data_IF_787396466137
#
_entry.id   IF_787396466137
#
_cell.length_a   1.000
_cell.length_b   1.000
_cell.length_c   1.000
_cell.angle_alpha   90.00
_cell.angle_beta   90.00
_cell.angle_gamma   90.00
#
_symmetry.space_group_name_H-M   'P 1'
#
loop_
_entity.id
_entity.type
_entity.pdbx_description
1 polymer ?
#
# COMPACT_ATOMS: atom_id res chain seq x y z
N UNK A 1 -7.84 0.62 19.40
CA UNK A 1 -8.12 1.61 20.27
C UNK A 1 -9.76 1.99 20.24
N UNK A 2 -10.65 1.79 20.58
CA UNK A 2 -11.67 1.46 20.67
C UNK A 2 -12.45 3.25 20.78
N UNK A 3 -12.62 4.35 19.76
CA UNK A 3 -12.90 5.40 19.61
C UNK A 3 -14.55 5.53 19.27
N UNK A 4 -15.23 5.54 20.39
CA UNK A 4 -16.54 6.11 19.97
C UNK A 4 -17.11 7.27 19.46
N UNK A 5 -18.10 7.04 18.59
CA UNK A 5 -18.71 8.46 17.38
C UNK A 5 -18.58 9.44 18.47
N UNK A 6 -19.28 9.09 19.77
CA UNK A 6 -19.82 9.60 20.90
C UNK A 6 -18.71 10.94 21.55
N UNK A 7 -17.62 10.19 21.34
CA UNK A 7 -16.38 11.08 22.19
C UNK A 7 -15.65 11.78 21.10
N UNK A 8 -15.98 11.22 19.80
CA UNK A 8 -15.14 12.54 18.47
C UNK A 8 -16.51 13.60 18.61
N UNK A 9 -17.41 13.31 18.55
CA UNK A 9 -18.29 14.35 18.80
C UNK A 9 -18.19 15.14 20.04
N UNK A 10 -18.08 15.05 20.92
CA UNK A 10 -17.79 15.60 22.10
C UNK A 10 -16.36 16.45 22.40
N UNK A 11 -15.62 16.28 21.13
CA UNK A 11 -13.98 16.58 21.11
C UNK A 11 -13.47 16.14 22.67
N UNK A 12 -13.21 15.30 22.92
CA UNK A 12 -12.66 14.55 24.40
C UNK A 12 -11.50 14.47 24.07
N UNK A 13 -11.04 14.98 24.99
CA UNK A 13 -9.21 15.16 25.32
C UNK A 13 -8.49 13.71 25.06
N UNK A 14 -9.17 12.72 25.42
CA UNK A 14 -8.19 11.05 25.14
C UNK A 14 -8.41 10.87 23.95
N UNK A 15 -9.46 11.37 23.04
CA UNK A 15 -9.71 11.41 21.02
C UNK A 15 -8.51 12.27 20.61
N UNK A 16 -8.35 13.33 20.86
CA UNK A 16 -7.26 14.60 20.65
C UNK A 16 -5.89 13.84 20.92
N UNK A 17 -5.73 13.48 22.18
CA UNK A 17 -3.77 12.93 22.77
C UNK A 17 -3.78 12.18 21.63
N UNK A 18 -4.60 10.70 21.02
CA UNK A 18 -4.40 9.59 20.36
C UNK A 18 -4.14 10.36 18.56
N UNK A 19 -5.25 10.95 17.97
CA UNK A 19 -4.92 11.25 17.05
C UNK A 19 -3.49 12.38 17.15
N UNK A 20 -3.26 13.36 18.05
CA UNK A 20 -2.04 14.03 17.95
C UNK A 20 -0.60 12.54 17.87
N UNK A 21 -0.54 11.73 18.69
CA UNK A 21 0.55 10.94 18.51
C UNK A 21 0.58 10.17 17.36
N UNK A 22 -0.66 9.59 16.58
CA UNK A 22 -0.66 9.00 15.28
C UNK A 22 -0.27 10.13 14.14
N UNK A 23 -0.61 11.36 14.20
CA UNK A 23 0.26 12.36 13.78
C UNK A 23 2.03 12.50 14.00
N UNK A 24 2.42 12.61 15.07
CA UNK A 24 3.60 12.65 15.67
C UNK A 24 4.38 11.52 14.83
N UNK A 25 3.66 9.90 14.84
CA UNK A 25 4.36 8.84 14.24
C UNK A 25 4.93 9.17 12.97
N UNK A 26 3.46 9.76 12.58
CA UNK A 26 3.58 9.88 10.84
C UNK A 26 4.85 10.69 10.04
N UNK A 27 4.62 11.96 10.94
CA UNK A 27 6.09 12.94 10.51
C UNK A 27 7.38 12.36 11.14
N UNK A 28 7.39 11.65 12.60
CA UNK A 28 8.60 11.51 12.50
C UNK A 28 9.02 10.02 11.04
N UNK A 29 8.60 9.38 10.73
CA UNK A 29 8.51 8.33 9.76
C UNK A 29 8.96 9.55 8.60
N UNK A 30 8.51 10.24 8.04
CA UNK A 30 8.95 11.11 7.35
C UNK A 30 9.98 11.55 7.17
N UNK A 31 10.07 12.36 8.84
CA UNK A 31 11.19 12.86 8.89
C UNK A 31 12.75 11.77 8.94
N UNK A 32 12.46 10.82 9.10
CA UNK A 32 13.64 9.37 9.03
C UNK A 32 13.61 9.41 8.12
N UNK A 33 12.70 9.34 6.59
CA UNK A 33 12.79 8.86 5.06
C UNK A 33 13.45 10.21 4.78
N UNK A 34 13.21 11.57 5.03
CA UNK A 34 14.24 12.40 4.77
C UNK A 34 15.67 12.66 5.03
N UNK A 35 15.81 11.84 6.21
CA UNK A 35 17.57 11.20 6.18
C UNK A 35 18.03 10.46 5.23
N UNK A 36 17.22 9.71 4.37
CA UNK A 36 17.40 9.53 3.47
C UNK A 36 18.32 10.39 2.57
N UNK A 37 17.69 11.02 2.35
CA UNK A 37 17.93 12.32 1.11
C UNK A 37 19.67 12.82 1.10
N UNK A 38 20.14 12.38 2.17
CA UNK A 38 21.86 12.39 2.21
C UNK A 38 22.56 11.14 1.66
N UNK A 39 21.55 10.11 1.86
CA UNK A 39 22.25 8.41 1.01
C UNK A 39 22.45 8.79 -0.15
N UNK A 40 21.83 9.33 -0.85
CA UNK A 40 20.85 9.41 -2.18
C UNK A 40 22.32 10.48 -3.77
N UNK A 41 23.22 10.94 -3.04
CA UNK A 41 24.13 11.40 -4.13
C UNK A 41 24.97 10.37 -4.84
N UNK A 42 25.38 9.48 -3.65
CA UNK A 42 26.10 8.39 -4.48
C UNK A 42 25.52 7.31 -5.23
N UNK A 43 24.08 7.25 -4.56
CA UNK A 43 23.79 6.14 -5.16
C UNK A 43 22.85 6.82 -6.33
N UNK A 44 23.02 8.44 -6.70
CA UNK A 44 22.87 8.93 -8.27
C UNK A 44 24.11 8.36 -9.14
N UNK A 45 25.18 8.62 -9.02
CA UNK A 45 26.40 8.40 -9.46
C UNK A 45 26.36 7.24 -9.95
N UNK A 46 26.25 6.22 -9.32
CA UNK A 46 26.04 4.70 -9.37
C UNK A 46 24.98 4.70 -10.66
N UNK A 47 23.55 4.64 -10.15
CA UNK A 47 22.65 4.47 -11.23
C UNK A 47 22.79 5.42 -12.39
N UNK A 48 23.76 6.37 -12.66
CA UNK A 48 24.03 7.02 -13.78
C UNK A 48 24.84 6.44 -14.23
N UNK A 49 25.64 5.62 -13.81
CA UNK A 49 26.54 4.89 -14.92
C UNK A 49 25.79 3.61 -15.33
N UNK A 50 24.96 2.95 -14.09
CA UNK A 50 24.25 1.92 -14.83
C UNK A 50 23.64 1.95 -15.93
N UNK A 51 23.00 3.18 -15.60
CA UNK A 51 21.92 3.70 -16.69
C UNK A 51 22.71 3.47 -18.24
N UNK A 52 23.87 3.89 -18.47
CA UNK A 52 25.10 4.20 -19.69
C UNK A 52 24.84 3.09 -19.89
N UNK A 53 25.38 1.85 -19.13
CA UNK A 53 26.68 0.82 -19.31
C UNK A 53 25.81 -0.33 -18.86
N UNK A 54 24.87 -0.63 -18.18
CA UNK A 54 24.00 -1.32 -18.10
C UNK A 54 23.04 -1.95 -19.15
N UNK A 55 22.65 -3.34 -19.13
CA UNK A 55 21.42 -4.08 -20.01
C UNK A 55 20.01 -3.99 -19.83
N UNK A 56 19.41 -3.90 -20.38
CA UNK A 56 18.08 -3.91 -20.29
C UNK A 56 17.61 -5.11 -19.63
N UNK A 57 16.89 -5.01 -18.17
CA UNK A 57 15.86 -6.06 -17.73
C UNK A 57 14.39 -5.99 -17.68
N UNK A 58 13.82 -5.85 -19.23
CA UNK A 58 12.57 -6.12 -18.99
C UNK A 58 11.38 -6.71 -18.44
N UNK A 59 12.34 -7.82 -17.81
CA UNK A 59 11.86 -9.16 -17.10
C UNK A 59 11.30 -8.45 -15.71
N UNK A 60 12.28 -7.86 -14.73
CA UNK A 60 12.55 -7.38 -13.82
C UNK A 60 11.58 -6.17 -13.37
N UNK A 61 11.62 -4.60 -14.19
CA UNK A 61 11.14 -3.87 -14.30
C UNK A 61 9.01 -4.03 -14.58
N UNK A 62 9.31 -5.22 -15.26
CA UNK A 62 7.95 -5.28 -15.43
C UNK A 62 7.31 -6.02 -13.94
N UNK A 63 7.92 -7.04 -13.44
CA UNK A 63 7.31 -7.37 -12.19
C UNK A 63 7.70 -6.90 -11.45
N UNK A 64 8.68 -5.55 -10.93
CA UNK A 64 8.60 -4.83 -10.08
C UNK A 64 7.38 -3.33 -10.64
N UNK A 65 7.08 -3.35 -11.18
CA UNK A 65 5.78 -2.69 -11.67
C UNK A 65 4.35 -2.74 -11.39
N UNK A 66 4.04 -4.13 -11.51
CA UNK A 66 2.69 -4.73 -11.26
C UNK A 66 2.37 -5.09 -10.02
N UNK A 67 4.06 -5.44 -9.20
CA UNK A 67 3.97 -5.32 -7.96
C UNK A 67 3.69 -4.27 -6.88
N UNK A 68 4.08 -2.85 -7.45
CA UNK A 68 3.98 -2.14 -6.89
C UNK A 68 2.38 -1.43 -7.21
N UNK A 69 1.96 -1.36 -7.99
CA UNK A 69 0.40 -1.17 -9.27
C UNK A 69 -0.44 -2.48 -7.83
N UNK A 70 0.03 -3.59 -7.72
CA UNK A 70 -1.12 -4.22 -7.02
C UNK A 70 -1.32 -3.89 -5.57
N UNK A 71 0.08 -3.55 -4.73
CA UNK A 71 0.16 -2.98 -3.37
C UNK A 71 -1.09 -1.51 -3.37
N UNK A 72 -0.61 -0.95 -4.60
CA UNK A 72 -1.20 0.75 -4.67
C UNK A 72 -2.54 0.12 -4.45
N UNK A 73 -3.05 -1.01 -5.23
CA UNK A 73 -4.60 -1.52 -5.76
C UNK A 73 -5.19 -2.17 -4.18
N UNK A 74 -4.53 -2.52 -3.38
CA UNK A 74 -4.65 -3.07 -2.18
C UNK A 74 -4.30 -2.19 -0.93
N UNK A 75 -3.75 -1.37 -0.61
CA UNK A 75 -3.66 0.27 0.04
C UNK A 75 -5.07 0.89 0.45
N UNK A 76 -5.65 1.22 -1.28
CA UNK A 76 -6.52 2.24 -1.86
C UNK A 76 -7.89 1.34 -0.96
N UNK A 77 -7.77 0.06 -1.77
CA UNK A 77 -9.29 -0.54 -1.25
C UNK A 77 -9.60 -1.02 0.17
N UNK A 78 -8.18 -0.97 1.29
CA UNK A 78 -8.39 -1.50 1.98
C UNK A 78 -8.65 0.11 3.07
N UNK A 79 -8.33 1.01 2.69
CA UNK A 79 -8.15 2.21 3.24
C UNK A 79 -9.86 3.22 3.35
N UNK A 80 -10.09 2.64 1.99
CA UNK A 80 -11.86 3.07 1.42
C UNK A 80 -12.58 2.28 2.42
N UNK A 81 -12.25 1.03 2.07
CA UNK A 81 -13.19 -0.20 2.92
C UNK A 81 -12.75 0.25 4.35
N UNK A 82 -12.30 1.00 5.32
CA UNK A 82 -12.18 1.41 6.29
C UNK A 82 -13.41 2.59 6.53
N UNK A 83 -13.72 3.52 5.92
CA UNK A 83 -14.07 4.43 5.99
C UNK A 83 -15.88 4.45 6.07
N UNK A 84 -16.21 2.73 5.13
CA UNK A 84 -17.60 2.67 5.30
C UNK A 84 -18.15 1.97 6.37
N UNK A 85 -19.49 1.97 6.94
CA UNK A 85 -19.95 1.17 7.93
C UNK A 85 -20.39 0.32 7.75
N UNK A 86 -20.42 -0.42 6.00
CA UNK A 86 -20.95 -1.71 5.59
C UNK A 86 -19.86 -2.35 5.18
N UNK A 87 -18.74 -1.89 5.26
CA UNK A 87 -17.51 -2.44 4.53
C UNK A 87 -16.46 -2.32 5.50
N UNK A 88 -16.36 -1.79 6.68
CA UNK A 88 -15.28 -1.78 7.65
C UNK A 88 -15.22 -3.01 8.48
N UNK A 89 -16.52 -4.21 8.61
CA UNK A 89 -16.41 -5.30 9.19
C UNK A 89 -15.68 -6.37 8.22
N UNK A 90 -15.02 -5.63 6.97
CA UNK A 90 -14.38 -6.95 6.28
C UNK A 90 -12.94 -6.98 7.22
N UNK A 91 -12.24 -8.06 6.90
CA UNK A 91 -10.72 -8.47 7.67
C UNK A 91 -9.62 -7.40 6.68
N UNK A 92 -10.26 -7.09 5.57
CA UNK A 92 -9.12 -6.23 4.45
C UNK A 92 -9.45 -4.61 4.99
N UNK A 93 -10.32 -4.66 6.01
CA UNK A 93 -10.25 -3.14 6.54
C UNK A 93 -10.25 -3.36 8.25
N UNK A 94 -9.46 -4.52 8.60
CA UNK A 94 -8.74 -4.41 9.78
C UNK A 94 -9.82 -4.82 10.77
N UNK A 95 -11.13 -5.37 10.54
CA UNK A 95 -12.48 -5.25 11.51
C UNK A 95 -12.45 -6.92 11.85
N UNK A 96 -13.09 -7.42 13.01
CA UNK A 96 -13.20 -9.03 13.04
C UNK A 96 -13.92 -9.42 12.50
N UNK A 97 -14.54 -9.26 11.09
CA UNK A 97 -15.38 -9.69 10.19
C UNK A 97 -17.23 -9.76 10.56
N UNK A 98 -16.91 -9.59 9.77
CA UNK A 98 -19.00 -9.18 9.18
C UNK A 98 -19.90 -10.34 9.39
N UNK A 99 -21.13 -10.25 10.21
CA UNK A 99 -22.01 -10.88 10.49
C UNK A 99 -22.61 -11.43 9.51
N UNK A 100 -23.05 -10.82 7.92
CA UNK A 100 -23.09 -11.72 6.71
C UNK A 100 -21.98 -12.02 6.34
N UNK A 101 -21.53 -13.29 5.93
CA UNK A 101 -20.56 -13.51 5.01
C UNK A 101 -20.52 -13.01 3.88
N UNK A 102 -19.64 -11.69 3.64
CA UNK A 102 -19.38 -11.13 2.34
C UNK A 102 -19.04 -12.38 1.50
N UNK A 103 -19.95 -11.84 0.09
CA UNK A 103 -19.15 -12.84 -0.96
C UNK A 103 -18.12 -12.50 -1.45
N UNK A 104 -16.95 -13.90 -1.53
CA UNK A 104 -15.50 -13.76 -2.08
C UNK A 104 -15.18 -12.17 -2.36
N UNK A 105 -15.98 -11.87 -3.53
CA UNK A 105 -16.02 -10.94 -4.57
C UNK A 105 -15.13 -9.89 -4.02
N UNK A 106 -14.97 -9.08 -3.20
CA UNK A 106 -14.35 -8.20 -2.82
C UNK A 106 -12.65 -8.08 -3.19
N UNK A 107 -12.35 -9.67 -2.45
CA UNK A 107 -11.21 -9.89 -3.11
C UNK A 107 -10.55 -10.25 -3.69
N UNK A 108 -11.73 -10.50 -4.90
CA UNK A 108 -11.09 -10.60 -6.27
C UNK A 108 -10.72 -9.25 -6.73
N UNK A 109 -10.98 -8.23 -6.42
CA UNK A 109 -9.97 -6.32 -6.43
C UNK A 109 -8.26 -6.41 -6.32
N UNK A 110 -8.35 -8.10 -5.52
CA UNK A 110 -6.93 -8.12 -5.45
C UNK A 110 -6.49 -9.17 -5.77
N UNK A 111 -7.12 -10.01 -5.98
CA UNK A 111 -6.25 -11.22 -6.37
C UNK A 111 -6.61 -11.20 -8.31
N UNK A 112 -7.75 -10.48 -8.82
CA UNK A 112 -7.62 -10.51 -9.81
C UNK A 112 -6.08 -9.35 -10.76
N UNK A 113 -6.17 -8.41 -10.42
CA UNK A 113 -4.63 -7.71 -10.73
C UNK A 113 -3.61 -8.30 -10.05
N UNK A 114 -3.43 -9.17 -9.06
CA UNK A 114 -2.13 -10.23 -9.14
C UNK A 114 -1.94 -11.30 -9.59
N UNK A 115 -2.77 -12.34 -10.30
CA UNK A 115 -3.34 -12.66 -11.23
C UNK A 115 -2.98 -12.52 -12.74
N UNK A 116 -3.63 -11.45 -12.89
CA UNK A 116 -3.19 -10.92 -14.35
C UNK A 116 -1.73 -10.43 -14.24
N UNK A 117 -0.97 -9.57 -13.36
CA UNK A 117 0.26 -9.20 -13.03
C UNK A 117 1.04 -10.33 -13.63
N UNK A 118 0.75 -11.46 -13.27
CA UNK A 118 1.43 -12.98 -12.93
C UNK A 118 1.57 -13.29 -14.16
N UNK A 119 0.32 -13.33 -14.94
CA UNK A 119 0.23 -13.67 -16.39
C UNK A 119 0.48 -13.04 -17.34
N UNK A 120 0.66 -11.73 -17.31
CA UNK A 120 1.38 -10.87 -17.89
C UNK A 120 3.14 -11.05 -18.07
N UNK A 121 3.23 -10.76 -16.48
CA UNK A 121 5.40 -11.39 -16.41
C UNK A 121 5.71 -12.97 -17.62
N UNK A 122 4.32 -13.73 -17.04
CA UNK A 122 4.48 -15.26 -17.80
C UNK A 122 4.69 -14.92 -19.52
N UNK A 123 3.36 -14.46 -19.78
CA UNK A 123 3.47 -14.15 -21.18
C UNK A 123 4.50 -13.21 -21.98
N UNK A 124 5.12 -12.26 -20.94
CA UNK A 124 6.02 -11.83 -21.38
C UNK A 124 7.27 -12.22 -21.61
N UNK A 125 7.92 -13.10 -20.50
CA UNK A 125 9.11 -13.66 -20.38
C UNK A 125 8.83 -15.12 -21.36
N UNK A 126 7.87 -15.61 -21.92
CA UNK A 126 7.87 -16.29 -22.58
C UNK A 126 7.82 -15.63 -24.33
N UNK A 127 7.01 -14.87 -24.32
CA UNK A 127 7.33 -14.61 -25.71
C UNK A 127 8.52 -13.69 -26.19
N UNK A 128 9.51 -13.01 -25.44
CA UNK A 128 10.47 -12.46 -25.76
C UNK A 128 11.76 -13.46 -25.24
N UNK A 129 11.88 -14.37 -25.50
CA UNK A 129 12.88 -15.38 -24.97
C UNK A 129 13.10 -15.52 -27.33
#
# INVERSE_FOLDING_TARGET
LAFSKALIKEDAQVTRDAVAYSYYIQYASIATGCLAVVLLPSQKAAVAELKKNGGSQPRVAAFIFFSFFTTLCVAVTGSLSSMYESTNCLLLAGGDGCEVAPSSTYLLGIFVPVGLALLLIAKFTFFHK
#
